data_IF_372468723515
#
_entry.id   IF_372468723515
#
_cell.length_a   1.000
_cell.length_b   1.000
_cell.length_c   1.000
_cell.angle_alpha   90.00
_cell.angle_beta   90.00
_cell.angle_gamma   90.00
#
_symmetry.space_group_name_H-M   'P 1'
#
loop_
_entity.id
_entity.type
_entity.pdbx_description
1 polymer ?
#
# COMPACT_ATOMS: atom_id res chain seq x y z
N UNK A 1 5.76 -5.33 -13.80
CA UNK A 1 4.52 -5.75 -13.44
C UNK A 1 4.55 -6.91 -12.89
N UNK A 2 5.07 -8.07 -12.12
CA UNK A 2 4.91 -8.75 -11.81
C UNK A 2 4.44 -8.74 -9.92
N UNK A 3 5.42 -7.45 -9.52
CA UNK A 3 5.03 -6.96 -8.40
C UNK A 3 3.75 -6.29 -8.22
N UNK A 4 3.16 -5.92 -8.88
CA UNK A 4 2.27 -4.91 -8.70
C UNK A 4 0.79 -6.05 -8.90
N UNK A 5 0.87 -7.19 -9.42
CA UNK A 5 0.10 -8.11 -9.41
C UNK A 5 -0.76 -8.65 -8.01
N UNK A 6 0.84 -9.14 -7.38
CA UNK A 6 1.01 -9.46 -6.01
C UNK A 6 0.62 -8.84 -5.36
N UNK A 7 1.20 -7.35 -5.35
CA UNK A 7 0.20 -6.26 -4.42
C UNK A 7 -0.93 -6.07 -4.33
N UNK A 8 -1.89 -6.15 -5.51
CA UNK A 8 -3.36 -5.94 -5.86
C UNK A 8 -3.49 -7.60 -5.06
N UNK A 9 -3.48 -8.76 -5.17
CA UNK A 9 -3.79 -9.80 -4.81
C UNK A 9 -3.41 -9.80 -3.00
N UNK A 10 -2.59 -9.46 -2.70
CA UNK A 10 -2.52 -9.07 -0.87
C UNK A 10 -4.02 -8.31 -0.92
N UNK A 11 -3.94 -7.03 -1.27
CA UNK A 11 -4.88 -5.92 -1.20
C UNK A 11 -6.56 -7.12 -1.00
N UNK A 12 -6.68 -7.54 -2.41
CA UNK A 12 -7.86 -8.45 -2.54
C UNK A 12 -8.20 -8.83 -1.48
N UNK A 13 -7.26 -10.35 -1.10
CA UNK A 13 -7.27 -10.84 0.13
C UNK A 13 -7.47 -10.62 1.18
N UNK A 14 -6.85 -9.78 1.59
CA UNK A 14 -6.95 -9.29 2.89
C UNK A 14 -8.16 -8.29 2.96
N UNK A 15 -9.13 -7.69 2.33
CA UNK A 15 -10.18 -7.08 2.26
C UNK A 15 -10.97 -8.06 2.58
N UNK A 16 -11.16 -8.90 1.44
CA UNK A 16 -11.94 -10.38 2.17
C UNK A 16 -11.83 -11.29 3.32
N UNK A 17 -10.85 -11.37 4.01
CA UNK A 17 -10.47 -12.05 4.90
C UNK A 17 -11.36 -10.68 5.91
N UNK A 18 -10.90 -9.44 5.93
CA UNK A 18 -11.91 -8.72 7.46
C UNK A 18 -13.03 -8.79 7.00
N UNK A 19 -13.44 -8.71 5.90
CA UNK A 19 -15.11 -8.70 5.67
C UNK A 19 -15.47 -9.69 6.40
N UNK A 20 -14.95 -10.76 5.76
CA UNK A 20 -15.75 -12.29 6.29
C UNK A 20 -15.32 -12.60 7.40
N UNK A 21 -14.77 -12.34 8.28
CA UNK A 21 -14.00 -11.93 9.50
C UNK A 21 -15.15 -11.81 10.27
N UNK A 22 -15.30 -10.22 10.70
CA UNK A 22 -16.38 -9.95 11.16
C UNK A 22 -16.75 -8.01 10.41
N UNK A 23 -17.89 -7.92 10.21
CA UNK A 23 -18.34 -7.26 9.31
C UNK A 23 -18.35 -5.14 10.01
N UNK A 24 -18.80 -5.36 11.24
CA UNK A 24 -18.15 -4.34 12.35
C UNK A 24 -16.57 -3.77 12.55
N UNK A 25 -15.88 -4.76 12.73
CA UNK A 25 -14.52 -4.79 12.46
C UNK A 25 -14.01 -4.24 11.36
N UNK A 26 -14.59 -4.56 10.15
CA UNK A 26 -14.01 -4.46 9.19
C UNK A 26 -14.83 -2.85 8.59
N UNK A 27 -15.42 -2.27 9.05
CA UNK A 27 -16.19 -0.96 8.95
C UNK A 27 -15.30 -0.42 9.47
N UNK A 28 -14.99 -0.28 10.86
CA UNK A 28 -13.66 0.43 11.54
C UNK A 28 -12.63 0.64 10.81
N UNK A 29 -12.17 -0.36 9.99
CA UNK A 29 -10.97 -1.10 8.94
C UNK A 29 -10.90 0.29 8.08
N UNK A 30 -12.03 0.49 7.42
CA UNK A 30 -12.53 0.93 6.35
C UNK A 30 -12.21 2.68 6.57
N UNK A 31 -12.89 3.10 7.87
CA UNK A 31 -12.58 4.39 8.48
C UNK A 31 -11.16 4.84 8.26
N UNK A 32 -10.21 3.81 9.07
CA UNK A 32 -8.47 3.81 9.81
C UNK A 32 -8.10 3.89 8.47
N UNK A 33 -8.09 3.27 7.40
CA UNK A 33 -7.28 2.62 6.63
C UNK A 33 -7.93 4.48 5.42
N UNK A 34 -8.62 4.81 5.18
CA UNK A 34 -9.32 6.53 4.46
C UNK A 34 -8.18 6.99 5.19
N UNK A 35 -8.68 7.05 6.63
CA UNK A 35 -7.98 8.76 7.46
C UNK A 35 -6.54 8.23 7.64
N UNK A 36 -6.09 7.23 7.94
CA UNK A 36 -4.40 7.39 8.25
C UNK A 36 -3.77 7.50 6.69
N UNK A 37 -4.20 6.30 5.43
CA UNK A 37 -4.10 6.43 4.06
C UNK A 37 -3.82 7.37 3.88
N UNK A 38 -4.70 8.63 3.90
CA UNK A 38 -4.96 10.02 3.28
C UNK A 38 -3.55 10.68 3.72
N UNK A 39 -3.44 10.89 4.93
CA UNK A 39 -2.29 11.30 5.73
C UNK A 39 -1.38 11.33 4.98
N UNK A 40 -0.93 9.61 5.48
CA UNK A 40 0.39 9.20 4.79
C UNK A 40 0.43 9.43 3.60
N UNK A 41 -0.55 9.38 2.25
CA UNK A 41 -0.22 9.66 0.75
C UNK A 41 -0.04 11.14 1.10
N UNK A 42 -0.46 12.26 1.81
CA UNK A 42 0.27 13.68 1.91
C UNK A 42 1.48 13.68 2.26
N UNK A 43 2.04 12.98 3.25
CA UNK A 43 3.01 13.49 4.29
C UNK A 43 4.36 12.55 2.99
N UNK A 44 3.77 11.73 2.49
CA UNK A 44 4.76 10.90 1.57
C UNK A 44 5.75 11.79 0.10
N UNK A 45 3.88 12.77 -0.29
CA UNK A 45 4.17 13.54 -1.56
C UNK A 45 4.91 14.68 -1.05
N UNK A 46 4.75 15.34 0.13
CA UNK A 46 5.00 16.71 0.12
C UNK A 46 6.42 16.44 1.07
N UNK A 47 7.59 15.61 1.66
CA UNK A 47 8.78 14.96 2.03
C UNK A 47 9.18 14.79 0.59
N UNK A 48 8.98 13.75 0.02
CA UNK A 48 9.56 13.68 -1.48
C UNK A 48 10.07 14.84 -2.66
N UNK A 49 8.60 15.89 -2.57
CA UNK A 49 8.29 16.76 -2.80
C UNK A 49 9.69 17.94 -2.49
N UNK A 50 9.63 17.54 -0.90
CA UNK A 50 10.56 19.04 -0.40
C UNK A 50 11.78 18.73 -0.54
N UNK A 51 12.38 17.47 -0.41
CA UNK A 51 13.58 16.94 -0.89
C UNK A 51 14.26 17.18 -2.48
N UNK A 52 13.55 17.11 -3.47
CA UNK A 52 13.35 17.40 -4.76
C UNK A 52 13.94 19.19 -5.12
N UNK A 53 12.58 19.51 -4.13
CA UNK A 53 12.84 21.72 -4.80
C UNK A 53 14.24 21.65 -3.61
N UNK A 54 14.89 21.17 -2.59
CA UNK A 54 16.28 22.06 -1.77
C UNK A 54 17.02 21.16 -2.71
N UNK A 55 16.74 20.44 -3.41
CA UNK A 55 17.85 19.86 -4.51
C UNK A 55 18.48 20.34 -5.38
N UNK A 56 17.16 21.56 -6.09
CA UNK A 56 17.10 21.75 -6.89
C UNK A 56 17.65 23.69 -6.86
N UNK A 57 17.11 23.98 -5.22
CA UNK A 57 18.12 25.46 -5.20
C UNK A 57 19.29 25.52 -5.27
N UNK A 58 19.88 24.33 -4.30
CA UNK A 58 21.57 23.75 -4.41
C UNK A 58 22.16 23.69 -5.99
N UNK A 59 21.48 23.28 -6.66
CA UNK A 59 21.53 22.92 -8.02
C UNK A 59 21.56 24.42 -9.23
N UNK A 60 20.43 25.21 -9.14
CA UNK A 60 19.98 26.27 -9.70
C UNK A 60 20.36 27.64 -8.93
N UNK A 61 20.00 27.62 -8.00
CA UNK A 61 19.95 29.08 -7.02
C UNK A 61 21.48 29.53 -6.77
N UNK A 62 22.27 28.32 -5.57
CA UNK A 62 22.95 28.27 -4.82
C UNK A 62 24.69 28.24 -6.04
N UNK A 63 24.14 27.21 -7.48
CA UNK A 63 25.32 27.08 -8.21
C UNK A 63 26.37 25.92 -7.47
N UNK A 64 26.21 25.57 -6.86
CA UNK A 64 27.03 24.45 -5.89
C UNK A 64 27.13 23.09 -6.08
N UNK A 65 26.99 22.54 -7.83
CA UNK A 65 26.89 21.55 -8.14
C UNK A 65 27.99 20.83 -7.36
N UNK A 66 28.09 19.25 -7.73
CA UNK A 66 29.20 18.66 -6.92
C UNK A 66 30.33 19.14 -5.58
N UNK A 67 29.26 19.65 -4.49
CA UNK A 67 30.14 20.37 -3.42
C UNK A 67 28.98 19.34 -2.40
N UNK A 68 30.07 18.87 -1.35
CA UNK A 68 29.35 18.00 -0.36
C UNK A 68 28.00 18.44 0.43
N UNK A 69 27.62 19.65 -0.08
CA UNK A 69 25.99 19.99 0.36
C UNK A 69 25.09 18.95 -0.89
N UNK A 70 25.61 19.48 -2.12
CA UNK A 70 24.68 18.63 -3.49
C UNK A 70 24.77 17.36 -3.17
N UNK A 71 25.36 16.72 -2.85
CA UNK A 71 25.64 15.67 -2.41
C UNK A 71 24.94 14.76 -1.65
N UNK A 72 24.86 15.88 -0.71
CA UNK A 72 23.75 15.31 1.09
C UNK A 72 22.19 15.37 0.02
N UNK A 73 22.01 16.65 -0.60
CA UNK A 73 20.31 16.83 -1.07
C UNK A 73 20.14 15.64 -2.09
N UNK A 74 21.54 15.14 -3.03
CA UNK A 74 21.21 14.41 -3.96
C UNK A 74 20.44 12.87 -3.15
N UNK A 75 20.81 12.69 -1.99
CA UNK A 75 20.79 11.42 -1.06
C UNK A 75 19.21 11.58 -0.49
N UNK A 76 18.64 13.45 -0.17
CA UNK A 76 17.42 13.30 0.13
C UNK A 76 16.31 12.94 -0.89
N UNK A 77 17.07 13.36 -2.32
CA UNK A 77 15.77 13.39 -3.65
C UNK A 77 15.91 11.97 -4.01
N UNK A 78 17.23 11.32 -3.80
CA UNK A 78 17.05 9.71 -3.82
C UNK A 78 16.08 8.45 -2.87
N UNK A 79 16.04 9.20 -1.59
CA UNK A 79 15.64 9.04 -0.73
C UNK A 79 13.69 9.38 -1.18
N UNK A 80 13.47 10.62 -1.26
CA UNK A 80 11.99 10.97 -1.88
C UNK A 80 11.39 10.51 -3.15
N UNK A 81 12.37 9.75 -3.99
CA UNK A 81 11.52 9.63 -5.22
C UNK A 81 10.64 8.67 -5.04
N UNK A 82 11.20 7.40 -4.27
CA UNK A 82 10.25 6.50 -4.19
C UNK A 82 8.85 6.78 -3.53
N UNK A 83 9.08 8.03 -2.58
CA UNK A 83 7.29 8.40 -2.18
C UNK A 83 6.93 9.19 -2.42
N UNK A 84 7.21 10.33 -3.43
CA UNK A 84 6.58 10.86 -3.66
C UNK A 84 5.89 10.54 -5.46
N UNK A 85 6.93 9.39 -6.11
CA UNK A 85 6.24 8.82 -7.80
C UNK A 85 5.78 7.55 -7.21
N UNK A 86 5.43 6.89 -6.23
CA UNK A 86 5.34 5.51 -5.99
C UNK A 86 4.01 5.74 -5.03
N UNK A 87 4.95 5.32 -3.86
CA UNK A 87 3.76 4.96 -2.97
C UNK A 87 2.84 6.02 -2.48
N UNK A 88 3.16 7.39 -2.50
CA UNK A 88 2.51 8.30 -2.48
C UNK A 88 1.00 7.97 -3.12
N UNK A 89 1.51 8.39 -4.62
CA UNK A 89 0.23 7.83 -6.08
C UNK A 89 -0.37 6.87 -5.71
N UNK A 90 0.22 5.72 -5.14
CA UNK A 90 -0.72 4.49 -5.31
C UNK A 90 -1.49 4.35 -4.10
N UNK A 91 -1.30 4.66 -2.95
CA UNK A 91 -1.96 5.28 -1.84
C UNK A 91 -3.56 5.03 -2.25
N UNK A 92 -3.85 5.84 -3.25
CA UNK A 92 -4.99 6.73 -3.58
C UNK A 92 -6.07 5.53 -4.19
N UNK A 93 -5.64 4.73 -5.07
CA UNK A 93 -6.55 3.80 -5.52
C UNK A 93 -6.35 2.03 -4.56
N UNK A 94 -5.39 2.25 -3.71
CA UNK A 94 -5.47 1.10 -2.96
C UNK A 94 -6.58 1.55 -2.09
N UNK A 95 -6.85 2.85 -1.40
CA UNK A 95 -8.14 3.40 -0.44
C UNK A 95 -9.17 2.75 -1.21
N UNK A 96 -9.38 3.55 -2.60
CA UNK A 96 -10.79 3.82 -3.36
C UNK A 96 -10.87 2.21 -3.92
N UNK A 97 -10.27 1.34 -3.84
CA UNK A 97 -10.22 0.26 -4.04
C UNK A 97 -10.96 -0.45 -2.89
N UNK A 98 -9.94 -0.71 -1.90
CA UNK A 98 -10.64 -1.45 -0.12
C UNK A 98 -11.75 -0.77 -0.07
N UNK A 99 -12.38 0.42 0.04
CA UNK A 99 -13.88 1.12 0.60
C UNK A 99 -14.19 0.66 -0.56
N UNK A 100 -14.47 1.02 -1.72
CA UNK A 100 -15.77 0.40 -2.86
C UNK A 100 -15.24 -0.85 -2.84
N UNK A 101 -14.67 -2.11 -3.05
CA UNK A 101 -14.55 -3.13 -3.27
C UNK A 101 -15.10 -3.83 -1.59
N UNK A 102 -14.48 -3.46 -0.37
CA UNK A 102 -14.96 -3.66 0.81
C UNK A 102 -17.02 -4.03 1.67
N UNK A 103 -17.29 -2.82 0.98
CA UNK A 103 -18.59 -2.92 1.15
C UNK A 103 -19.44 -3.86 0.14
N UNK A 104 -18.58 -3.97 -0.80
CA UNK A 104 -19.33 -5.46 -1.89
C UNK A 104 -19.08 -6.67 -0.88
N UNK A 105 -18.28 -6.63 -0.39
CA UNK A 105 -17.22 -7.89 0.45
C UNK A 105 -18.01 -8.04 1.52
N UNK A 106 -18.39 -7.10 1.99
CA UNK A 106 -19.09 -6.68 3.60
C UNK A 106 -20.74 -7.83 3.29
N UNK A 107 -21.26 -6.76 2.14
CA UNK A 107 -22.56 -7.53 1.57
C UNK A 107 -22.67 -9.02 1.33
N UNK A 108 -21.36 -9.50 0.56
CA UNK A 108 -21.69 -10.80 0.53
C UNK A 108 -21.46 -11.78 1.64
N UNK A 109 -19.77 -11.32 2.95
CA UNK A 109 -19.83 -12.45 3.78
C UNK A 109 -21.41 -11.74 4.49
N UNK A 110 -22.48 -11.37 5.14
CA UNK A 110 -23.45 -10.88 5.71
C UNK A 110 -24.34 -12.26 4.98
N UNK A 111 -24.54 -12.10 3.79
CA UNK A 111 -25.22 -12.71 2.93
C UNK A 111 -25.00 -14.17 3.41
N UNK A 112 -24.26 -14.31 3.35
CA UNK A 112 -23.11 -15.69 2.83
C UNK A 112 -23.43 -16.28 4.83
N UNK A 113 -22.99 -15.78 5.88
CA UNK A 113 -23.16 -16.01 7.24
C UNK A 113 -24.61 -16.01 7.66
N UNK A 114 -25.46 -15.87 6.72
CA UNK A 114 -27.24 -15.86 7.17
C UNK A 114 -27.47 -17.16 6.68
N UNK A 115 -26.99 -17.43 5.04
CA UNK A 115 -27.79 -18.64 4.47
C UNK A 115 -26.98 -19.64 5.03
N UNK A 116 -25.66 -19.65 5.16
CA UNK A 116 -24.68 -21.08 5.32
C UNK A 116 -24.53 -21.13 7.09
N UNK A 117 -24.42 -20.36 8.01
CA UNK A 117 -24.27 -20.14 8.77
C UNK A 117 -22.97 -19.65 9.19
N UNK A 118 -23.07 -19.10 10.37
CA UNK A 118 -21.24 -18.12 10.63
C UNK A 118 -20.18 -19.06 10.10
N UNK A 119 -20.33 -19.70 10.32
CA UNK A 119 -18.98 -21.07 10.48
C UNK A 119 -18.46 -20.97 9.02
N UNK A 120 -19.57 -20.63 7.90
CA UNK A 120 -18.76 -20.81 6.83
C UNK A 120 -18.27 -19.78 6.62
N UNK A 121 -18.50 -18.55 7.07
CA UNK A 121 -17.80 -17.43 6.97
C UNK A 121 -16.32 -17.31 7.58
N UNK A 122 -16.42 -17.63 8.27
CA UNK A 122 -14.92 -17.47 9.32
C UNK A 122 -13.84 -19.11 8.65
N UNK A 123 -14.62 -19.77 8.23
CA UNK A 123 -13.88 -20.92 7.32
C UNK A 123 -13.17 -20.25 5.85
N UNK A 124 -14.03 -19.51 5.38
CA UNK A 124 -13.73 -18.36 4.01
C UNK A 124 -12.51 -17.41 4.44
N UNK A 125 -13.22 -16.65 5.58
CA UNK A 125 -12.50 -16.04 5.75
C UNK A 125 -10.68 -16.46 6.31
N UNK A 126 -10.58 -17.46 7.19
CA UNK A 126 -9.22 -17.90 7.61
C UNK A 126 -8.66 -18.13 6.08
N UNK A 127 -9.23 -18.82 4.99
CA UNK A 127 -8.73 -19.09 3.58
C UNK A 127 -8.73 -17.97 2.57
N UNK A 128 -9.15 -17.06 2.80
CA UNK A 128 -8.68 -16.05 2.36
C UNK A 128 -7.28 -15.27 2.97
N UNK A 129 -7.60 -15.83 4.38
CA UNK A 129 -5.99 -15.01 5.16
C UNK A 129 -4.92 -16.00 4.70
N UNK A 130 -4.93 -16.94 4.77
CA UNK A 130 -4.11 -17.72 3.98
C UNK A 130 -3.38 -17.57 3.09
N UNK A 131 -4.25 -17.59 2.20
CA UNK A 131 -3.47 -16.84 0.35
C UNK A 131 -3.33 -15.23 0.73
N UNK A 132 -3.53 -14.57 1.19
CA UNK A 132 -3.18 -13.35 1.87
C UNK A 132 -1.95 -13.10 2.05
N UNK A 133 -1.48 -14.07 3.37
CA UNK A 133 -0.18 -14.30 3.91
C UNK A 133 1.15 -14.97 2.72
N UNK A 134 0.05 -15.87 1.58
CA UNK A 134 1.11 -16.53 0.84
C UNK A 134 1.84 -15.32 -0.36
N UNK A 135 0.76 -14.49 -0.65
CA UNK A 135 0.92 -13.40 -1.61
C UNK A 135 1.85 -12.12 -0.94
N UNK A 136 1.62 -12.54 0.41
CA UNK A 136 2.45 -11.19 1.38
C UNK A 136 4.24 -11.82 1.04
N UNK A 137 4.13 -12.98 1.35
CA UNK A 137 5.89 -13.98 1.45
C UNK A 137 5.99 -13.77 0.20
N UNK A 138 5.44 -13.73 -1.08
CA UNK A 138 5.73 -13.71 -2.38
C UNK A 138 6.13 -12.67 -2.94
N UNK A 139 5.71 -11.60 -2.05
CA UNK A 139 5.74 -10.07 -2.54
C UNK A 139 7.22 -9.85 -2.08
N UNK A 140 7.62 -10.15 -0.61
CA UNK A 140 8.84 -9.72 0.35
C UNK A 140 10.13 -10.76 -0.12
N UNK A 141 10.36 -11.83 -0.42
CA UNK A 141 10.64 -13.00 -0.49
C UNK A 141 11.00 -13.40 -1.94
N UNK A 142 9.61 -13.66 -2.63
CA UNK A 142 9.82 -14.45 -3.97
C UNK A 142 10.32 -13.40 -5.20
N UNK A 143 10.43 -11.92 -4.87
CA UNK A 143 10.66 -10.66 -5.55
C UNK A 143 12.11 -10.74 -5.37
N UNK A 144 13.14 -11.15 -4.35
CA UNK A 144 14.50 -10.52 -4.04
C UNK A 144 15.40 -10.63 -6.05
N UNK A 145 15.17 -9.30 -6.22
CA UNK A 145 16.65 -9.47 -7.01
C UNK A 145 17.77 -10.09 -6.82
N UNK A 146 18.18 -11.39 -6.73
CA UNK A 146 19.95 -12.12 -6.65
C UNK A 146 20.72 -11.23 -7.54
N UNK A 147 21.76 -11.57 -6.47
CA UNK A 147 22.81 -9.90 -7.26
C UNK A 147 23.70 -10.92 -8.37
N UNK A 148 23.42 -12.21 -8.92
CA UNK A 148 23.20 -12.55 -10.23
C UNK A 148 22.60 -12.56 -11.42
N UNK A 149 21.88 -11.70 -11.46
CA UNK A 149 20.81 -11.34 -12.73
C UNK A 149 20.43 -10.15 -13.34
N UNK A 150 22.18 -9.47 -13.42
CA UNK A 150 22.12 -8.25 -13.95
C UNK A 150 23.30 -9.06 -15.12
#
# INVERSE_FOLDING_TARGET
QRGMFNFFLTVFFSTLTFAFLEPYFFIGYLISIALFGLYQAIFMANAGGAWDNAKKIVEVELKLKGTPLHAATVVGDTVGDPFKDTSSVALNPVIKFTTLFGLLAVELAVKLATDAGPQVSHLLAAGFFLLSLAFVRRSFYGMRITSGSI
#
